data_IF_464719654681
#
_entry.id   IF_464719654681
#
_cell.length_a   1.000
_cell.length_b   1.000
_cell.length_c   1.000
_cell.angle_alpha   90.00
_cell.angle_beta   90.00
_cell.angle_gamma   90.00
#
_symmetry.space_group_name_H-M   'P 1'
#
loop_
_entity.id
_entity.type
_entity.pdbx_description
1 polymer ?
#
# COMPACT_ATOMS: atom_id res chain seq x y z
N UNK A 1 8.72 18.73 -8.05
CA UNK A 1 7.79 20.09 -7.50
C UNK A 1 8.46 21.99 -7.98
N UNK A 2 7.72 22.66 -8.36
CA UNK A 2 8.22 23.90 -8.85
C UNK A 2 8.67 24.90 -7.74
N UNK A 3 7.94 24.84 -6.85
CA UNK A 3 8.31 25.33 -5.51
C UNK A 3 8.10 24.49 -4.27
N UNK A 4 8.57 24.72 -3.44
CA UNK A 4 8.65 23.75 -1.73
C UNK A 4 6.85 24.10 -1.69
N UNK A 5 6.50 23.24 -0.92
CA UNK A 5 4.77 22.61 -0.59
C UNK A 5 5.24 23.09 1.25
N UNK A 6 3.65 23.65 1.45
CA UNK A 6 4.21 24.30 2.51
C UNK A 6 3.30 23.23 3.40
N UNK A 7 3.65 22.73 4.61
CA UNK A 7 3.60 22.33 5.94
C UNK A 7 2.15 22.84 6.24
N UNK A 8 1.06 22.03 6.78
CA UNK A 8 0.12 21.95 7.74
C UNK A 8 -0.84 20.78 7.90
N UNK A 9 -1.83 20.92 8.64
CA UNK A 9 -2.39 19.71 8.88
C UNK A 9 -2.86 18.82 8.17
N UNK A 10 -2.70 18.78 7.18
CA UNK A 10 -3.20 17.88 5.45
C UNK A 10 -2.06 17.96 4.53
N UNK A 11 -0.91 18.64 5.10
CA UNK A 11 0.22 17.76 3.91
C UNK A 11 1.47 18.29 5.39
N UNK A 12 2.02 16.94 5.20
CA UNK A 12 3.17 16.26 6.43
C UNK A 12 4.11 14.84 5.67
N UNK A 13 5.17 15.01 6.01
CA UNK A 13 6.07 14.13 5.22
C UNK A 13 5.49 12.61 5.75
N UNK A 14 6.10 11.49 4.99
CA UNK A 14 5.95 10.25 5.38
C UNK A 14 7.46 9.68 6.46
N UNK A 15 7.41 9.31 6.98
CA UNK A 15 8.67 8.68 7.86
C UNK A 15 8.85 7.69 7.03
N UNK A 16 10.60 7.43 6.92
CA UNK A 16 11.32 7.05 5.62
C UNK A 16 11.78 5.65 7.02
N UNK A 17 11.87 4.79 6.57
CA UNK A 17 12.68 3.67 7.55
C UNK A 17 13.57 3.28 7.58
N UNK A 18 14.29 3.41 8.82
CA UNK A 18 15.93 2.65 8.63
C UNK A 18 16.85 1.88 8.75
N UNK A 19 15.64 0.83 9.39
CA UNK A 19 16.79 -0.62 9.40
C UNK A 19 15.72 -1.44 7.56
N UNK A 20 16.93 -2.26 7.73
CA UNK A 20 16.14 -3.35 6.38
C UNK A 20 15.56 -4.61 7.66
N UNK A 21 14.98 -4.38 8.60
CA UNK A 21 14.44 -5.35 9.18
C UNK A 21 12.94 -5.47 8.86
N UNK A 22 12.02 -5.67 8.43
CA UNK A 22 10.51 -5.61 8.43
C UNK A 22 10.22 -6.49 9.21
N UNK A 23 9.01 -6.57 10.49
CA UNK A 23 8.56 -7.58 11.03
C UNK A 23 7.24 -8.11 10.20
N UNK A 24 7.58 -9.04 9.96
CA UNK A 24 6.79 -10.27 9.56
C UNK A 24 5.39 -10.28 10.14
N UNK A 25 4.06 -10.16 9.89
CA UNK A 25 2.50 -10.04 10.49
C UNK A 25 2.49 -8.47 10.90
N UNK A 26 3.19 -7.55 9.86
CA UNK A 26 2.85 -6.38 9.87
C UNK A 26 1.75 -5.83 9.08
N UNK A 27 0.55 -5.23 9.77
CA UNK A 27 -0.48 -4.46 9.30
C UNK A 27 -0.09 -2.88 8.87
N UNK A 28 -0.17 -3.10 7.15
CA UNK A 28 0.38 -2.00 6.54
C UNK A 28 -1.09 -1.22 5.96
N UNK A 29 -1.33 -0.12 5.77
CA UNK A 29 -2.45 0.59 5.00
C UNK A 29 -1.87 1.16 3.95
N UNK A 30 -2.74 1.47 2.69
CA UNK A 30 -2.30 1.17 1.10
C UNK A 30 -3.66 2.49 1.10
N UNK A 31 -3.20 3.27 0.29
CA UNK A 31 -3.96 5.04 0.15
C UNK A 31 -3.93 4.93 -1.70
N UNK A 32 -5.34 5.04 -2.36
CA UNK A 32 -4.94 5.87 -3.47
C UNK A 32 -6.76 6.19 -4.03
N UNK A 33 -6.60 6.80 -5.10
CA UNK A 33 -7.50 6.86 -5.96
C UNK A 33 -7.85 6.04 -7.25
N UNK A 34 -7.32 4.85 -7.50
CA UNK A 34 -7.15 3.96 -8.35
C UNK A 34 -8.84 3.41 -8.20
N UNK A 35 -8.78 2.40 -9.25
CA UNK A 35 -10.48 1.92 -9.40
C UNK A 35 -10.51 0.57 -7.91
N UNK A 36 -11.83 0.84 -7.36
CA UNK A 36 -12.09 0.08 -6.28
C UNK A 36 -12.23 -1.08 -6.99
N UNK A 37 -13.02 -1.19 -8.04
CA UNK A 37 -13.18 -2.82 -8.53
C UNK A 37 -12.46 -2.90 -9.83
N UNK A 38 -12.21 -4.27 -10.66
CA UNK A 38 -11.77 -4.79 -11.72
C UNK A 38 -12.50 -3.81 -12.93
N UNK A 39 -12.19 -2.66 -13.79
CA UNK A 39 -12.41 -2.34 -14.57
C UNK A 39 -13.82 -1.30 -14.78
N UNK A 40 -14.03 -0.85 -13.23
CA UNK A 40 -14.24 0.58 -12.82
C UNK A 40 -13.76 2.14 -13.31
N UNK A 41 -14.38 2.77 -13.06
CA UNK A 41 -13.93 4.35 -12.95
C UNK A 41 -12.91 4.40 -11.16
N UNK A 42 -12.23 5.14 -11.58
CA UNK A 42 -10.89 5.85 -10.73
C UNK A 42 -11.86 6.46 -9.67
N UNK A 43 -11.41 6.76 -8.83
CA UNK A 43 -12.09 7.12 -7.59
C UNK A 43 -12.14 8.54 -7.15
N UNK A 44 -13.04 9.33 -7.16
CA UNK A 44 -12.88 11.05 -6.73
C UNK A 44 -12.64 10.76 -5.22
N UNK A 45 -12.40 10.06 -4.57
CA UNK A 45 -11.71 10.01 -2.83
C UNK A 45 -10.93 9.05 -2.87
N UNK A 46 -9.83 9.88 -1.84
CA UNK A 46 -9.00 9.13 -1.46
C UNK A 46 -9.93 8.02 -0.55
N UNK A 47 -9.15 6.84 -1.30
CA UNK A 47 -10.08 5.47 -0.51
C UNK A 47 -8.57 4.66 0.40
N UNK A 48 -8.69 3.76 0.93
CA UNK A 48 -7.14 2.90 1.83
C UNK A 48 -8.00 1.64 2.15
N UNK A 49 -6.64 0.88 2.34
CA UNK A 49 -7.10 -0.56 3.00
C UNK A 49 -6.04 -1.19 3.79
N UNK A 50 -6.28 -1.88 4.65
CA UNK A 50 -5.36 -2.93 5.33
C UNK A 50 -5.11 -3.84 4.73
N UNK A 51 -3.61 -4.04 4.70
CA UNK A 51 -3.16 -5.07 3.84
C UNK A 51 -1.90 -5.89 4.88
N UNK A 52 -2.22 -6.94 4.46
CA UNK A 52 -0.84 -7.97 5.76
C UNK A 52 0.64 -7.64 4.42
N UNK A 53 1.57 -7.65 5.46
CA UNK A 53 3.10 -8.04 4.55
C UNK A 53 3.08 -9.77 4.32
N UNK A 54 3.58 -9.49 3.12
CA UNK A 54 3.63 -11.35 2.83
C UNK A 54 4.74 -11.63 3.44
N UNK A 55 5.24 -12.87 3.41
CA UNK A 55 6.51 -13.10 3.26
C UNK A 55 6.92 -13.90 1.49
N UNK A 56 8.21 -13.44 1.08
CA UNK A 56 8.80 -13.76 -0.15
C UNK A 56 8.56 -15.01 -0.93
N UNK A 57 8.61 -16.08 0.56
CA UNK A 57 8.13 -17.43 -0.15
C UNK A 57 6.74 -17.93 -0.40
N UNK A 58 5.98 -17.07 0.77
CA UNK A 58 4.45 -17.20 0.04
C UNK A 58 4.10 -16.58 -0.84
N UNK A 59 4.61 -15.42 -1.42
CA UNK A 59 4.37 -14.39 -2.70
C UNK A 59 4.73 -15.44 -3.79
N UNK A 60 6.02 -15.82 -3.93
CA UNK A 60 6.29 -16.85 -4.94
C UNK A 60 5.44 -17.74 -5.37
N UNK A 61 4.68 -18.70 -4.28
CA UNK A 61 3.90 -19.65 -4.40
C UNK A 61 2.89 -19.25 -5.08
N UNK A 62 1.88 -18.10 -5.52
CA UNK A 62 1.26 -17.42 -6.12
C UNK A 62 1.58 -17.43 -7.93
N UNK A 63 2.77 -17.95 -7.84
CA UNK A 63 3.24 -18.04 -9.48
C UNK A 63 3.96 -16.30 -9.90
N UNK A 64 4.18 -15.51 -8.73
CA UNK A 64 4.92 -14.08 -9.06
C UNK A 64 6.27 -14.12 -8.90
N UNK A 65 6.95 -13.75 -9.87
CA UNK A 65 8.20 -13.84 -10.10
C UNK A 65 9.48 -12.60 -8.59
N UNK A 66 9.50 -12.62 -8.10
CA UNK A 66 9.70 -11.21 -7.40
C UNK A 66 11.34 -10.82 -7.61
N UNK A 67 11.83 -9.24 -7.77
CA UNK A 67 13.63 -9.07 -7.70
C UNK A 67 13.43 -8.94 -5.92
N UNK A 68 14.83 -8.69 -6.06
CA UNK A 68 15.49 -8.36 -4.61
C UNK A 68 15.04 -6.70 -4.09
N UNK A 69 14.15 -5.80 -4.92
CA UNK A 69 13.56 -4.72 -4.82
C UNK A 69 12.20 -4.90 -4.66
N UNK A 70 11.19 -5.95 -4.53
CA UNK A 70 10.16 -6.18 -4.43
C UNK A 70 9.08 -6.62 -3.07
N UNK A 71 8.07 -6.68 -2.26
CA UNK A 71 8.10 -6.78 -1.60
C UNK A 71 6.00 -7.42 -2.04
N UNK A 72 5.79 -8.02 -1.05
CA UNK A 72 4.17 -8.46 -1.85
C UNK A 72 3.30 -8.14 0.01
N UNK A 73 2.39 -7.61 -0.56
CA UNK A 73 1.20 -7.58 0.24
C UNK A 73 0.15 -8.05 0.03
N UNK A 74 -1.08 -8.14 0.88
CA UNK A 74 -2.09 -9.42 0.77
C UNK A 74 -3.75 -8.52 1.67
N UNK A 75 -4.87 -8.72 1.18
CA UNK A 75 -5.81 -8.33 2.13
C UNK A 75 -7.05 -9.41 1.97
N UNK A 76 -6.32 -10.46 3.48
CA UNK A 76 -7.30 -11.59 3.63
C UNK A 76 -8.87 -11.40 3.40
N UNK A 77 -9.55 -10.65 3.48
CA UNK A 77 -10.75 -10.41 2.99
C UNK A 77 -10.90 -10.61 2.00
N UNK A 78 -10.46 -10.06 0.46
CA UNK A 78 -10.85 -9.98 -0.37
C UNK A 78 -11.31 -8.33 -1.01
N UNK A 79 -11.97 -8.09 0.24
CA UNK A 79 -13.03 -7.54 -0.60
C UNK A 79 -13.66 -5.99 0.13
N UNK A 80 -13.22 -4.86 -0.71
CA UNK A 80 -13.93 -3.33 -0.53
C UNK A 80 -12.63 -2.74 0.22
N UNK A 81 -12.39 -1.81 -0.72
CA UNK A 81 -11.37 -0.38 -0.02
C UNK A 81 -12.16 0.50 0.60
N UNK A 82 -12.30 1.10 1.67
CA UNK A 82 -13.10 0.91 2.84
C UNK A 82 -12.62 2.81 3.01
N UNK A 83 -13.05 3.46 2.82
CA UNK A 83 -13.40 4.75 2.67
C UNK A 83 -14.03 5.74 2.07
N UNK A 84 -14.47 7.11 3.24
CA UNK A 84 -15.29 8.24 2.60
C UNK A 84 -14.38 9.54 2.54
#
# INVERSE_FOLDING_TARGET
LKLPLQWNLFVQPVPLMTTNSICLCCVCVVTGWGMVHPKSMMSAELKWTSVFLLREEVCWKTGVFLTDNEMCAFDPRGTTIIGK
#
